data_IF_367143082162
#
_entry.id   IF_367143082162
#
_cell.length_a   1.000
_cell.length_b   1.000
_cell.length_c   1.000
_cell.angle_alpha   90.00
_cell.angle_beta   90.00
_cell.angle_gamma   90.00
#
_symmetry.space_group_name_H-M   'P 1'
#
loop_
_entity.id
_entity.type
_entity.pdbx_description
1 polymer ?
#
# COMPACT_ATOMS: atom_id res chain seq x y z
N UNK A 1 31.41 7.08 -16.34
CA UNK A 1 32.05 7.46 -14.40
C UNK A 1 30.61 6.71 -13.35
N UNK A 2 31.68 5.61 -12.71
CA UNK A 2 30.60 5.36 -11.59
C UNK A 2 31.45 5.51 -9.95
N UNK A 3 30.71 6.40 -9.38
CA UNK A 3 31.11 6.58 -8.39
C UNK A 3 30.59 5.82 -7.12
N UNK A 4 31.47 6.15 -5.79
CA UNK A 4 31.39 4.99 -4.38
C UNK A 4 29.30 5.47 -3.98
N UNK A 5 28.72 4.79 -3.39
CA UNK A 5 27.58 4.77 -2.89
C UNK A 5 28.29 5.23 -1.86
N UNK A 6 27.39 6.27 -1.40
CA UNK A 6 27.27 7.31 -0.29
C UNK A 6 25.77 7.12 0.35
N UNK A 7 26.11 7.70 1.95
CA UNK A 7 24.77 7.12 2.59
C UNK A 7 23.74 7.84 1.83
N UNK A 8 23.65 9.33 0.93
CA UNK A 8 23.08 10.08 0.37
C UNK A 8 22.39 9.36 -0.65
N UNK A 9 23.18 8.21 -1.17
CA UNK A 9 22.61 7.44 -2.03
C UNK A 9 20.87 6.62 -1.72
N UNK A 10 20.86 6.63 0.12
CA UNK A 10 19.90 5.65 0.91
C UNK A 10 18.55 5.99 0.55
N UNK A 11 18.56 7.72 0.27
CA UNK A 11 17.57 8.19 0.05
C UNK A 11 16.94 8.39 -0.98
N UNK A 12 17.33 7.92 -2.34
CA UNK A 12 16.75 7.47 -3.44
C UNK A 12 16.12 6.28 -3.75
N UNK A 13 16.43 5.55 -2.54
CA UNK A 13 16.15 4.14 -2.85
C UNK A 13 14.56 4.04 -3.04
N UNK A 14 14.13 3.15 -3.81
CA UNK A 14 12.36 3.23 -3.78
C UNK A 14 12.70 1.42 -3.75
N UNK A 15 11.92 1.15 -2.56
CA UNK A 15 12.04 -0.08 -1.57
C UNK A 15 10.30 -0.88 -2.14
N UNK A 16 10.30 -1.83 -3.05
CA UNK A 16 9.01 -2.72 -2.82
C UNK A 16 8.83 -3.59 -1.76
N UNK A 17 7.62 -3.24 -0.85
CA UNK A 17 7.38 -4.31 0.25
C UNK A 17 6.00 -5.23 0.07
N UNK A 18 5.72 -5.97 1.02
CA UNK A 18 4.16 -6.37 1.02
C UNK A 18 3.58 -6.33 -0.10
N UNK A 19 4.15 -7.42 -1.39
CA UNK A 19 3.13 -7.40 -2.27
C UNK A 19 2.28 -8.68 -1.82
N UNK A 20 0.75 -8.43 -2.37
CA UNK A 20 -0.05 -9.20 -2.84
C UNK A 20 -0.44 -9.09 -4.11
N UNK A 21 -0.97 -10.71 -4.67
CA UNK A 21 -1.42 -10.84 -5.89
C UNK A 21 -3.07 -10.84 -6.52
N UNK A 22 -3.44 -10.23 -6.79
CA UNK A 22 -5.15 -10.09 -6.85
C UNK A 22 -5.83 -11.42 -7.24
N UNK A 23 -6.98 -11.56 -7.12
CA UNK A 23 -7.37 -12.97 -7.07
C UNK A 23 -7.23 -14.11 -8.26
N UNK A 24 -7.59 -12.93 -9.74
CA UNK A 24 -7.38 -13.30 -11.05
C UNK A 24 -5.96 -13.39 -11.48
N UNK A 25 -4.76 -13.20 -10.56
CA UNK A 25 -3.51 -13.14 -10.76
C UNK A 25 -2.65 -12.34 -11.86
N UNK A 26 -3.75 -11.28 -11.98
CA UNK A 26 -3.45 -10.25 -13.39
C UNK A 26 -2.74 -9.36 -13.01
N UNK A 27 -2.49 -9.00 -11.28
CA UNK A 27 -2.22 -7.59 -10.91
C UNK A 27 -1.51 -8.55 -9.20
N UNK A 28 -0.16 -7.37 -9.34
CA UNK A 28 0.25 -7.51 -8.30
C UNK A 28 0.04 -6.23 -7.42
N UNK A 29 -0.53 -6.03 -5.82
CA UNK A 29 -0.37 -4.70 -5.12
C UNK A 29 1.00 -4.56 -4.23
N UNK A 30 2.16 -3.48 -4.16
CA UNK A 30 2.66 -3.74 -3.27
C UNK A 30 3.08 -2.35 -2.60
N UNK A 31 3.64 -2.36 -1.46
CA UNK A 31 3.86 -0.80 -0.53
C UNK A 31 4.77 -0.74 -1.34
N UNK A 32 5.29 0.59 -1.81
CA UNK A 32 6.81 1.09 -2.18
C UNK A 32 7.08 2.40 -1.25
N UNK A 33 7.85 2.15 -0.16
CA UNK A 33 8.84 2.60 0.43
C UNK A 33 9.93 3.77 -0.08
N UNK A 34 9.56 5.25 0.35
CA UNK A 34 10.78 5.97 0.01
C UNK A 34 11.02 7.10 0.67
N UNK A 35 12.35 7.42 0.99
CA UNK A 35 12.60 8.33 1.82
C UNK A 35 11.93 9.95 1.52
N UNK A 36 11.34 10.68 2.31
CA UNK A 36 11.19 12.44 2.59
C UNK A 36 12.28 12.57 3.25
N UNK A 37 13.42 13.04 2.83
CA UNK A 37 14.56 13.98 3.61
C UNK A 37 13.88 15.27 3.89
N UNK A 38 13.27 15.85 3.74
CA UNK A 38 12.79 17.09 4.35
C UNK A 38 11.87 17.15 5.69
N UNK A 39 11.29 15.61 5.80
CA UNK A 39 10.74 15.56 7.16
C UNK A 39 11.13 14.31 7.86
N UNK A 40 12.33 14.02 7.60
CA UNK A 40 13.07 12.75 8.41
C UNK A 40 12.15 11.63 8.23
N UNK A 41 11.78 11.13 7.17
CA UNK A 41 10.69 10.17 7.37
C UNK A 41 10.56 9.22 6.05
N UNK A 42 10.04 8.07 6.43
CA UNK A 42 9.40 6.95 5.21
C UNK A 42 8.27 7.40 4.90
N UNK A 43 8.00 7.93 3.66
CA UNK A 43 6.82 7.41 2.70
C UNK A 43 6.26 5.90 2.40
N UNK A 44 5.00 5.34 2.92
CA UNK A 44 4.71 4.06 2.15
C UNK A 44 3.25 4.66 1.56
N UNK A 45 3.27 4.07 0.29
CA UNK A 45 2.17 3.94 -0.25
C UNK A 45 1.79 3.24 -1.25
N UNK A 46 0.64 2.62 -1.30
CA UNK A 46 0.25 1.36 -2.42
C UNK A 46 0.72 1.74 -3.81
N UNK A 47 1.47 1.15 -4.48
CA UNK A 47 2.11 0.50 -6.18
C UNK A 47 0.99 -0.68 -6.05
N UNK A 48 0.48 -0.47 -8.12
CA UNK A 48 0.05 -2.09 -8.49
C UNK A 48 0.80 -2.03 -9.71
N UNK A 49 1.00 -3.08 -9.95
CA UNK A 49 1.73 -3.60 -11.71
C UNK A 49 1.43 -4.91 -12.09
N UNK A 50 0.92 -5.03 -13.38
CA UNK A 50 0.71 -6.11 -13.99
C UNK A 50 1.65 -7.74 -13.93
N UNK A 51 1.01 -8.50 -13.86
CA UNK A 51 2.13 -10.05 -13.55
C UNK A 51 2.21 -9.70 -14.82
N UNK A 52 2.01 -9.92 -16.33
CA UNK A 52 2.62 -9.32 -17.53
C UNK A 52 3.36 -8.75 -17.46
N UNK A 53 3.40 -7.97 -18.92
CA UNK A 53 4.37 -6.72 -19.80
C UNK A 53 3.38 -5.38 -19.17
N UNK A 54 3.73 -4.78 -18.79
CA UNK A 54 2.88 -3.57 -18.27
C UNK A 54 4.13 -2.09 -17.06
N UNK A 55 3.86 -1.59 -16.98
CA UNK A 55 4.11 -0.13 -16.06
C UNK A 55 3.28 -0.28 -14.75
N UNK A 56 4.65 0.29 -13.35
CA UNK A 56 3.75 0.31 -12.16
C UNK A 56 2.89 1.44 -12.08
N UNK A 57 1.20 1.12 -11.48
CA UNK A 57 1.31 2.54 -11.10
C UNK A 57 0.63 3.19 -9.69
N UNK A 58 0.72 4.15 -9.66
CA UNK A 58 0.57 4.82 -7.85
C UNK A 58 -0.82 4.01 -7.79
N UNK A 59 -1.28 4.12 -6.54
CA UNK A 59 -2.63 3.71 -6.23
C UNK A 59 -3.25 5.06 -5.23
N UNK A 60 -1.97 5.25 -4.42
CA UNK A 60 -2.64 6.30 -2.55
C UNK A 60 -1.19 7.00 -3.09
N UNK A 61 -1.92 8.01 -1.90
CA UNK A 61 -0.58 9.23 -2.03
C UNK A 61 -1.03 9.53 -0.47
N UNK A 62 -1.28 8.79 0.47
CA UNK A 62 -1.03 8.74 2.21
C UNK A 62 0.05 8.82 2.45
N UNK A 63 1.06 8.88 3.76
CA UNK A 63 1.68 9.13 4.12
C UNK A 63 2.18 8.19 4.79
N UNK A 64 1.47 6.99 5.08
CA UNK A 64 2.13 5.50 5.72
C UNK A 64 0.97 4.55 5.34
N UNK A 65 0.78 4.27 4.70
CA UNK A 65 -0.34 3.17 3.85
C UNK A 65 0.51 1.82 3.76
N UNK A 66 -0.33 0.83 4.16
CA UNK A 66 0.58 -0.56 4.67
C UNK A 66 -0.62 -1.66 4.85
N UNK A 67 0.17 -2.85 4.16
CA UNK A 67 -0.63 -4.15 4.44
C UNK A 67 -1.71 -4.18 3.49
N UNK A 68 -1.71 -4.49 2.21
CA UNK A 68 -2.64 -4.52 0.94
C UNK A 68 -3.04 -5.63 1.02
N UNK A 69 -4.53 -6.18 1.14
CA UNK A 69 -5.16 -6.92 1.07
C UNK A 69 -6.49 -6.67 0.19
N UNK A 70 -6.13 -7.60 -1.26
CA UNK A 70 -7.04 -7.61 -2.08
C UNK A 70 -8.62 -8.58 -1.45
N UNK A 71 -9.80 -7.94 -2.15
CA UNK A 71 -10.56 -8.35 -1.80
C UNK A 71 -11.18 -9.41 -2.73
N UNK A 72 -11.89 -10.96 -2.56
CA UNK A 72 -12.06 -11.86 -2.95
C UNK A 72 -12.95 -11.85 -4.59
N UNK A 73 -13.36 -10.90 -4.72
CA UNK A 73 -13.79 -10.20 -6.30
C UNK A 73 -13.03 -9.08 -6.64
N UNK A 74 -11.38 -9.12 -6.17
CA UNK A 74 -10.68 -8.19 -6.95
C UNK A 74 -11.07 -6.85 -7.14
N UNK A 75 -12.24 -6.59 -6.73
CA UNK A 75 -12.95 -4.92 -6.84
C UNK A 75 -12.76 -4.12 -5.77
N UNK A 76 -11.63 -4.69 -4.33
CA UNK A 76 -11.53 -3.72 -3.57
C UNK A 76 -10.20 -3.92 -2.79
N UNK A 77 -9.13 -2.75 -2.45
CA UNK A 77 -8.36 -3.61 -1.75
C UNK A 77 -8.33 -2.68 -0.10
N UNK A 78 -8.09 -3.55 0.92
CA UNK A 78 -8.41 -3.00 1.98
C UNK A 78 -7.05 -2.84 2.31
N UNK A 79 -6.89 -2.23 3.23
CA UNK A 79 -5.19 -1.07 3.83
C UNK A 79 -5.24 -0.71 5.06
N UNK A 80 -4.32 -0.81 5.43
CA UNK A 80 -3.72 -0.13 6.51
C UNK A 80 -2.94 1.82 6.58
N UNK A 81 -3.80 2.80 6.95
CA UNK A 81 -3.61 4.34 6.65
C UNK A 81 -3.18 4.47 8.13
N UNK A 82 -2.11 5.21 8.67
CA UNK A 82 -1.15 5.70 9.80
C UNK A 82 -1.44 7.38 9.47
N UNK A 83 -2.79 7.76 9.30
CA UNK A 83 -2.00 9.84 8.71
C UNK A 83 -2.11 10.77 10.62
N UNK A 84 -3.16 10.71 10.99
CA UNK A 84 -2.91 11.33 12.65
C UNK A 84 -3.05 10.58 13.64
N UNK A 85 -2.35 9.71 14.68
CA UNK A 85 -3.11 8.64 15.71
C UNK A 85 -3.08 7.39 15.02
N UNK A 86 -3.30 6.77 15.89
CA UNK A 86 -3.03 4.85 15.04
C UNK A 86 -3.84 4.74 13.75
N UNK A 87 -2.77 3.38 13.22
CA UNK A 87 -3.47 2.64 11.89
C UNK A 87 -5.04 2.33 12.32
N UNK A 88 -5.68 2.90 10.79
CA UNK A 88 -6.73 2.44 10.82
C UNK A 88 -7.00 1.76 9.12
N UNK A 89 -8.06 0.97 9.11
CA UNK A 89 -8.46 0.08 7.80
C UNK A 89 -9.21 1.22 7.08
N UNK A 90 -8.65 0.93 5.32
CA UNK A 90 -9.36 1.77 4.53
C UNK A 90 -9.63 1.32 3.72
N UNK A 91 -10.38 1.11 2.75
CA UNK A 91 -10.63 0.38 1.74
C UNK A 91 -10.14 1.50 0.28
N UNK A 92 -9.82 0.99 -1.33
CA UNK A 92 -9.66 1.53 -2.07
C UNK A 92 -10.13 0.73 -3.13
N UNK A 93 -10.66 1.52 -4.24
CA UNK A 93 -11.14 0.76 -5.21
C UNK A 93 -9.85 0.06 -6.05
N UNK A 94 -10.19 -1.28 -6.43
CA UNK A 94 -8.83 -2.13 -7.47
C UNK A 94 -8.35 -0.86 -8.37
N UNK A 95 -9.07 -0.47 -9.01
CA UNK A 95 -8.55 -0.04 -10.05
C UNK A 95 -8.15 1.98 -10.20
N UNK A 96 -8.26 1.94 -8.91
CA UNK A 96 -7.87 3.34 -8.27
C UNK A 96 -9.03 4.44 -8.37
N UNK A 97 -8.96 5.56 -7.50
CA UNK A 97 -9.86 6.22 -7.09
C UNK A 97 -9.43 7.19 -5.62
N UNK A 98 -10.25 7.25 -4.72
CA UNK A 98 -10.65 7.98 -3.50
C UNK A 98 -10.56 6.83 -2.06
N UNK A 99 -9.48 6.85 -1.64
CA UNK A 99 -9.56 5.74 -0.48
C UNK A 99 -10.55 6.27 0.96
N UNK A 100 -11.37 5.22 1.23
CA UNK A 100 -12.45 5.79 2.32
C UNK A 100 -12.12 4.66 3.78
N UNK A 101 -12.40 5.33 4.93
CA UNK A 101 -12.19 4.59 5.80
C UNK A 101 -12.84 3.89 6.07
N UNK A 102 -12.95 2.90 6.97
CA UNK A 102 -13.71 1.64 7.09
C UNK A 102 -13.68 1.56 8.60
N UNK A 103 -12.78 2.16 9.43
CA UNK A 103 -12.49 2.16 11.20
C UNK A 103 -12.52 3.70 11.17
N UNK A 104 -12.62 3.34 12.81
CA UNK A 104 -12.22 4.80 13.70
C UNK A 104 -12.10 4.01 15.02
N UNK A 105 -11.33 3.59 15.68
CA UNK A 105 -10.97 3.00 16.56
C UNK A 105 -9.97 3.60 17.54
N UNK A 106 -10.17 3.26 18.77
CA UNK A 106 -9.06 4.18 19.68
C UNK A 106 -7.63 3.43 19.65
N UNK A 107 -7.80 2.63 19.43
CA UNK A 107 -6.57 2.63 19.21
C UNK A 107 -5.60 1.40 18.43
N UNK A 108 -6.67 2.28 16.96
CA UNK A 108 -6.19 1.51 15.74
C UNK A 108 -6.88 -0.09 15.41
N UNK A 109 -6.75 -0.41 14.34
CA UNK A 109 -6.31 -1.69 13.56
C UNK A 109 -5.62 -2.45 12.85
N UNK A 110 -5.61 -4.38 13.34
CA UNK A 110 -4.75 -4.74 12.56
C UNK A 110 -4.62 -4.51 11.09
N UNK A 111 -3.72 -5.91 10.48
CA UNK A 111 -3.86 -5.81 9.12
C UNK A 111 -4.81 -6.32 8.72
N UNK A 112 -5.69 -5.97 7.36
CA UNK A 112 -6.80 -6.59 7.47
C UNK A 112 -6.88 -7.76 6.53
N UNK A 113 -7.72 -8.88 6.98
CA UNK A 113 -8.08 -9.69 6.44
C UNK A 113 -9.58 -9.70 5.71
N UNK A 114 -10.03 -10.18 4.61
CA UNK A 114 -11.15 -10.39 3.87
C UNK A 114 -11.59 -11.70 4.56
N UNK A 115 -12.65 -12.01 4.59
CA UNK A 115 -13.84 -13.23 4.66
C UNK A 115 -13.72 -13.84 3.35
N UNK A 116 -13.70 -14.77 2.94
CA UNK A 116 -13.74 -15.56 1.45
C UNK A 116 -14.93 -15.60 0.80
N UNK A 117 -16.19 -14.80 1.31
CA UNK A 117 -17.31 -14.03 0.61
C UNK A 117 -17.29 -12.42 -0.08
N UNK A 118 -16.56 -11.93 0.80
CA UNK A 118 -15.69 -10.42 0.82
C UNK A 118 -16.23 -9.94 1.37
N UNK A 119 -17.59 -10.32 2.43
CA UNK A 119 -18.26 -9.59 2.90
C UNK A 119 -17.83 -8.69 4.08
N UNK A 120 -16.89 -8.90 5.04
CA UNK A 120 -16.18 -8.57 6.11
C UNK A 120 -15.01 -8.68 5.99
N UNK A 121 -14.29 -7.43 7.05
CA UNK A 121 -12.90 -7.96 7.50
C UNK A 121 -12.77 -8.24 9.14
N UNK A 122 -11.66 -8.84 9.17
CA UNK A 122 -11.60 -9.49 10.98
C UNK A 122 -9.72 -8.70 10.64
#
# INVERSE_FOLDING_TARGET
MTRRLAAEDLYALALPEQPALSPDGSRIVYVLRTADRAHDRDERQLWTVPTGAGEPRRLTRGPADTAPAWSPDGQWIAFLRTANGPAQVWLLPADGGDPEPVTELPHGAGAPVWSPDGTALA
#
